data_IF_182695807175
#
_entry.id   IF_182695807175
#
_cell.length_a   1.000
_cell.length_b   1.000
_cell.length_c   1.000
_cell.angle_alpha   90.00
_cell.angle_beta   90.00
_cell.angle_gamma   90.00
#
_symmetry.space_group_name_H-M   'P 1'
#
loop_
_entity.id
_entity.type
_entity.pdbx_description
1 polymer ?
#
# COMPACT_ATOMS: atom_id res chain seq x y z
N UNK A 1 26.23 -23.51 -3.76
CA UNK A 1 26.09 -22.75 -5.36
C UNK A 1 24.58 -23.29 -5.48
N UNK A 2 23.31 -22.35 -5.26
CA UNK A 2 22.08 -22.16 -5.81
C UNK A 2 21.66 -23.02 -7.15
N UNK A 3 20.87 -23.73 -7.44
CA UNK A 3 20.50 -23.73 -8.66
C UNK A 3 19.41 -23.33 -9.47
N UNK A 4 19.56 -23.08 -10.56
CA UNK A 4 18.27 -22.06 -11.36
C UNK A 4 17.26 -22.26 -10.56
N UNK A 5 16.39 -22.84 -10.43
CA UNK A 5 15.40 -23.06 -9.77
C UNK A 5 15.52 -22.46 -8.12
N UNK A 6 16.27 -22.57 -7.97
CA UNK A 6 16.34 -22.09 -6.34
C UNK A 6 16.73 -20.70 -6.88
N UNK A 7 17.31 -20.17 -7.56
CA UNK A 7 17.63 -18.68 -8.07
C UNK A 7 16.27 -17.90 -8.23
N UNK A 8 15.52 -18.27 -8.80
CA UNK A 8 13.87 -18.09 -9.32
C UNK A 8 12.94 -18.10 -8.49
N UNK A 9 12.98 -19.00 -7.60
CA UNK A 9 12.23 -19.08 -5.97
C UNK A 9 12.48 -18.38 -5.08
N UNK A 10 13.91 -18.00 -4.69
CA UNK A 10 14.47 -17.19 -3.74
C UNK A 10 14.20 -15.42 -4.31
N UNK A 11 13.93 -15.64 -5.84
CA UNK A 11 13.61 -13.82 -6.02
C UNK A 11 12.11 -13.65 -6.11
N UNK A 12 11.13 -14.83 -6.25
CA UNK A 12 10.27 -15.11 -6.03
C UNK A 12 9.60 -14.67 -4.69
N UNK A 13 10.19 -15.15 -3.78
CA UNK A 13 9.63 -15.11 -2.41
C UNK A 13 10.29 -13.92 -1.85
N UNK A 14 11.48 -13.18 -2.47
CA UNK A 14 12.05 -11.46 -1.91
C UNK A 14 10.55 -10.43 -2.62
N UNK A 15 10.37 -10.72 -3.87
CA UNK A 15 9.16 -10.19 -4.25
C UNK A 15 7.96 -9.89 -4.14
N UNK A 16 7.46 -11.03 -3.10
CA UNK A 16 6.18 -11.21 -2.45
C UNK A 16 6.33 -10.60 -1.09
N UNK A 17 7.70 -11.05 -0.31
CA UNK A 17 7.83 -9.94 0.86
C UNK A 17 7.83 -8.70 0.42
N UNK A 18 8.57 -7.96 -0.30
CA UNK A 18 8.27 -6.72 -0.80
C UNK A 18 7.04 -5.98 -0.98
N UNK A 19 5.86 -7.08 -1.73
CA UNK A 19 5.23 -6.43 -2.43
C UNK A 19 3.82 -6.38 -1.12
N UNK A 20 4.10 -7.63 -0.15
CA UNK A 20 3.08 -7.50 1.36
C UNK A 20 3.70 -6.32 2.22
N UNK A 21 5.37 -5.97 2.41
CA UNK A 21 5.99 -4.75 3.10
C UNK A 21 5.06 -3.43 2.18
N UNK A 22 5.15 -3.41 1.14
CA UNK A 22 4.41 -2.23 0.64
C UNK A 22 2.91 -2.17 1.02
N UNK A 23 2.21 -3.12 0.60
CA UNK A 23 0.77 -3.06 0.78
C UNK A 23 0.65 -3.08 2.58
N UNK A 24 1.41 -3.27 3.35
CA UNK A 24 0.75 -3.10 4.76
C UNK A 24 1.68 -2.17 5.73
N UNK A 25 2.17 -1.09 5.00
CA UNK A 25 3.06 -0.23 4.77
C UNK A 25 4.19 -0.29 6.04
N UNK A 26 4.95 -1.57 6.21
CA UNK A 26 6.03 -2.08 7.55
C UNK A 26 7.27 -2.16 6.27
N UNK A 27 7.98 -1.84 6.91
CA UNK A 27 9.79 -2.07 6.76
C UNK A 27 9.83 -1.40 5.32
N UNK A 28 11.22 -2.12 5.00
CA UNK A 28 11.21 -1.23 3.58
C UNK A 28 10.34 -1.46 2.11
N UNK A 29 10.02 -0.93 1.64
CA UNK A 29 8.88 -1.27 0.22
C UNK A 29 9.86 -0.35 -0.79
N UNK A 30 10.62 -1.39 -1.74
CA UNK A 30 11.10 -1.46 -3.25
C UNK A 30 9.92 -0.91 -4.44
N UNK A 31 9.28 0.29 -4.51
CA UNK A 31 8.16 -0.23 -5.70
C UNK A 31 8.87 -0.37 -7.17
N UNK A 32 9.83 0.09 -7.34
CA UNK A 32 10.75 -0.61 -8.74
C UNK A 32 10.67 -1.89 -8.66
N UNK A 33 10.41 -3.18 -8.17
CA UNK A 33 10.62 -4.50 -8.00
C UNK A 33 9.30 -5.14 -8.33
N UNK A 34 8.01 -4.12 -8.02
CA UNK A 34 6.94 -4.64 -7.95
C UNK A 34 6.56 -4.99 -9.83
N UNK A 35 4.98 -5.93 -9.96
CA UNK A 35 4.71 -5.97 -11.07
C UNK A 35 3.85 -4.92 -11.07
N UNK A 36 3.03 -5.10 -12.00
CA UNK A 36 2.32 -3.80 -12.48
C UNK A 36 1.13 -3.93 -11.27
N UNK A 37 0.39 -5.21 -11.17
CA UNK A 37 -0.86 -5.71 -10.56
C UNK A 37 -0.24 -5.67 -8.87
N UNK A 38 0.97 -6.09 -8.63
CA UNK A 38 1.02 -6.03 -6.95
C UNK A 38 1.20 -4.26 -6.61
N UNK A 39 1.67 -3.49 -7.69
CA UNK A 39 1.64 -2.09 -7.58
C UNK A 39 0.25 -1.39 -7.42
N UNK A 40 -0.67 -1.62 -7.89
CA UNK A 40 -1.90 -1.75 -7.72
C UNK A 40 -2.39 -2.21 -6.86
N UNK A 41 -2.51 -3.08 -6.06
CA UNK A 41 -2.58 -3.17 -5.58
C UNK A 41 -2.24 -2.71 -3.72
N UNK A 42 -0.79 -2.37 -3.92
CA UNK A 42 0.53 -1.16 -2.87
C UNK A 42 -0.70 0.01 -2.86
N UNK A 43 -1.23 0.44 -4.32
CA UNK A 43 -1.98 2.10 -4.27
C UNK A 43 -3.12 1.72 -3.27
N UNK A 44 -4.18 0.61 -4.08
CA UNK A 44 -5.44 0.72 -3.26
C UNK A 44 -5.25 0.53 -1.67
N UNK A 45 -4.34 -0.59 -1.18
CA UNK A 45 -3.99 -0.43 0.49
C UNK A 45 -3.80 1.24 0.79
N UNK A 46 -2.90 2.13 0.13
CA UNK A 46 -2.36 2.69 1.05
C UNK A 46 -3.38 3.92 0.54
N UNK A 47 -4.74 4.06 -0.21
CA UNK A 47 -6.16 4.70 -0.06
C UNK A 47 -6.68 4.26 0.78
N UNK A 48 -7.26 3.57 0.82
CA UNK A 48 -8.35 3.02 2.04
C UNK A 48 -7.18 2.93 3.51
N UNK A 49 -6.05 2.64 3.62
CA UNK A 49 -5.56 3.81 4.84
C UNK A 49 -5.38 4.59 4.92
N UNK A 50 -5.59 5.67 3.78
CA UNK A 50 -5.35 7.15 4.27
C UNK A 50 -7.04 7.45 4.28
N UNK A 51 -7.99 7.26 3.50
CA UNK A 51 -9.04 7.15 3.61
C UNK A 51 -9.82 7.02 5.45
N UNK A 52 -9.43 6.04 6.37
CA UNK A 52 -9.61 5.18 7.13
C UNK A 52 -9.02 6.12 8.35
N UNK A 53 -8.01 6.74 8.35
CA UNK A 53 -7.28 7.54 8.96
C UNK A 53 -7.86 8.90 9.03
N UNK A 54 -8.15 9.28 7.80
CA UNK A 54 -9.05 10.39 7.63
C UNK A 54 -10.10 10.56 8.80
N UNK A 55 -11.20 9.21 8.14
CA UNK A 55 -12.28 9.21 8.77
C UNK A 55 -12.46 9.14 10.37
N UNK A 56 -11.27 8.54 11.04
CA UNK A 56 -10.97 8.28 12.18
C UNK A 56 -10.29 9.69 12.89
N UNK A 57 -9.99 10.67 12.14
CA UNK A 57 -9.11 11.83 12.61
C UNK A 57 -7.72 11.48 12.51
N UNK A 58 -6.96 10.48 12.67
CA UNK A 58 -5.90 10.03 13.11
C UNK A 58 -4.68 10.93 11.75
N UNK A 59 -3.71 11.35 12.12
CA UNK A 59 -2.84 11.17 10.78
C UNK A 59 -1.73 9.92 10.76
N UNK A 60 -1.20 10.43 9.37
CA UNK A 60 -1.41 11.54 8.29
C UNK A 60 -2.58 11.11 7.86
N UNK A 61 -3.01 11.89 7.18
CA UNK A 61 -4.66 12.02 6.48
C UNK A 61 -4.48 12.96 5.53
N UNK A 62 -4.02 12.40 4.02
CA UNK A 62 -3.65 13.44 2.83
C UNK A 62 -5.68 13.53 2.17
N UNK A 63 -5.63 14.55 2.28
CA UNK A 63 -7.38 14.75 1.83
C UNK A 63 -7.58 15.30 0.55
N UNK A 64 -6.13 15.26 -0.60
CA UNK A 64 -5.68 15.81 -1.42
C UNK A 64 -6.49 14.49 -2.84
N UNK A 65 -5.77 12.82 -1.93
CA UNK A 65 -6.06 11.90 -2.22
C UNK A 65 -7.43 11.51 -2.01
N UNK A 66 -8.69 12.16 -1.79
CA UNK A 66 -10.03 11.38 -1.81
C UNK A 66 -10.63 12.30 -2.68
N UNK A 67 -11.42 11.42 -2.65
CA UNK A 67 -12.78 11.68 -3.78
C UNK A 67 -13.88 13.28 -3.17
N UNK A 68 -14.23 13.93 -4.07
CA UNK A 68 -15.10 14.68 -3.34
C UNK A 68 -16.22 14.57 -2.02
N UNK A 69 -16.43 12.99 -2.72
CA UNK A 69 -17.93 12.17 -1.70
C UNK A 69 -17.31 11.77 -0.56
N UNK A 70 -15.59 11.29 -0.28
CA UNK A 70 -15.17 10.96 0.70
C UNK A 70 -14.71 12.03 1.50
N UNK A 71 -13.99 13.34 1.12
CA UNK A 71 -14.04 14.32 1.75
C UNK A 71 -15.40 15.10 2.62
N UNK A 72 -16.19 14.88 1.92
CA UNK A 72 -17.52 15.24 2.59
C UNK A 72 -17.62 14.34 3.68
N UNK A 73 -17.73 13.07 3.74
CA UNK A 73 -18.21 11.82 4.58
C UNK A 73 -16.84 12.41 6.12
N UNK A 74 -15.72 12.54 5.83
CA UNK A 74 -14.92 12.64 6.35
C UNK A 74 -14.75 14.00 7.14
N UNK A 75 -15.46 15.30 6.78
CA UNK A 75 -15.78 16.26 7.17
C UNK A 75 -16.74 16.07 8.17
N UNK A 76 -17.66 15.61 7.90
CA UNK A 76 -18.94 15.53 8.72
C UNK A 76 -18.44 14.41 9.87
N UNK A 77 -18.01 13.17 9.68
CA UNK A 77 -16.91 12.43 10.56
C UNK A 77 -16.28 13.15 11.94
N UNK A 78 -15.89 14.57 11.51
CA UNK A 78 -15.47 15.05 12.31
C UNK A 78 -15.46 16.04 13.23
N UNK A 79 -17.37 16.56 13.25
CA UNK A 79 -18.04 16.82 14.02
C UNK A 79 -18.99 16.81 15.06
#
# INVERSE_FOLDING_TARGET
>A
LLNPVEVTEVAAAKRARNAWNCRNDVGSCDRSKLTEAEGIAVAVSAYDRNLSNCKAGFNPCDRSGLTRLEARDVALARH
#
